data_IF_580124921274
#
_entry.id   IF_580124921274
#
_cell.length_a   1.000
_cell.length_b   1.000
_cell.length_c   1.000
_cell.angle_alpha   90.00
_cell.angle_beta   90.00
_cell.angle_gamma   90.00
#
_symmetry.space_group_name_H-M   'P 1'
#
loop_
_entity.id
_entity.type
_entity.pdbx_description
1 polymer ?
#
# COMPACT_ATOMS: atom_id res chain seq x y z
N UNK A 1 6.11 -3.31 -9.59
CA UNK A 1 5.03 -3.44 -9.34
C UNK A 1 4.52 -4.96 -10.01
N UNK A 2 3.30 -5.19 -8.86
CA UNK A 2 3.34 -6.94 -9.29
C UNK A 2 1.23 -7.08 -9.60
N UNK A 3 1.22 -7.38 -10.46
CA UNK A 3 -0.60 -7.87 -11.15
C UNK A 3 -1.09 -8.49 -10.42
N UNK A 4 -1.83 -9.20 -9.71
CA UNK A 4 -2.95 -10.23 -9.30
C UNK A 4 -3.96 -10.32 -10.11
N UNK A 5 -3.89 -11.68 -11.16
CA UNK A 5 -5.24 -11.96 -11.74
C UNK A 5 -5.78 -13.07 -12.20
N UNK A 6 -7.22 -12.94 -11.49
CA UNK A 6 -7.83 -14.53 -12.01
C UNK A 6 -9.27 -14.56 -11.65
N UNK A 7 -9.88 -15.41 -11.94
CA UNK A 7 -11.69 -15.77 -11.58
C UNK A 7 -12.04 -15.85 -10.09
N UNK A 8 -10.74 -15.73 -9.22
CA UNK A 8 -10.85 -15.98 -7.38
C UNK A 8 -10.18 -14.86 -7.17
N UNK A 9 -9.28 -13.49 -8.18
CA UNK A 9 -8.75 -12.18 -7.40
C UNK A 9 -9.40 -11.45 -6.15
N UNK A 10 -10.66 -11.56 -6.42
CA UNK A 10 -11.39 -10.18 -5.60
C UNK A 10 -11.51 -11.13 -4.40
N UNK A 11 -12.24 -12.33 -4.62
CA UNK A 11 -12.34 -13.22 -3.11
C UNK A 11 -11.15 -13.23 -2.74
N UNK A 12 -10.18 -14.08 -3.07
CA UNK A 12 -8.57 -14.01 -2.97
C UNK A 12 -8.41 -12.75 -1.44
N UNK A 13 -8.35 -11.66 -2.36
CA UNK A 13 -7.63 -10.75 -1.77
C UNK A 13 -8.87 -10.20 -0.99
N UNK A 14 -9.64 -10.07 -0.94
CA UNK A 14 -10.51 -9.88 -0.10
C UNK A 14 -10.42 -10.34 1.65
N UNK A 15 -10.25 -11.77 1.12
CA UNK A 15 -9.98 -12.61 3.03
C UNK A 15 -8.39 -12.44 3.59
N UNK A 16 -7.77 -11.80 1.99
CA UNK A 16 -6.21 -11.47 3.18
C UNK A 16 -5.67 -9.92 2.87
N UNK A 17 -6.44 -8.78 2.82
CA UNK A 17 -6.16 -7.90 3.04
C UNK A 17 -6.88 -6.99 3.73
N UNK A 18 -6.48 -6.00 4.06
CA UNK A 18 -7.30 -4.71 5.59
C UNK A 18 -8.23 -4.46 4.67
N UNK A 19 -7.84 -3.74 3.98
CA UNK A 19 -8.91 -3.36 2.87
C UNK A 19 -10.43 -3.73 2.04
N UNK A 20 -11.48 -3.30 2.03
CA UNK A 20 -12.59 -3.99 1.57
C UNK A 20 -12.59 -3.72 -0.24
N UNK A 21 -11.84 -5.12 -0.61
CA UNK A 21 -11.51 -5.03 -2.05
C UNK A 21 -12.91 -5.08 -3.03
N UNK A 22 -14.09 -6.19 -2.19
CA UNK A 22 -15.24 -5.97 -3.07
C UNK A 22 -15.68 -4.39 -3.10
N UNK A 23 -15.33 -3.71 -2.36
CA UNK A 23 -16.41 -2.33 -2.32
C UNK A 23 -14.99 -1.07 -3.08
N UNK A 24 -13.85 -1.64 -3.84
CA UNK A 24 -13.61 -0.80 -4.53
C UNK A 24 -13.45 -0.61 -5.35
N UNK A 25 -13.79 0.68 -5.48
CA UNK A 25 -14.14 0.95 -7.22
C UNK A 25 -13.41 0.36 -8.26
N UNK A 26 -13.62 -0.11 -9.43
CA UNK A 26 -12.73 -0.12 -10.45
C UNK A 26 -12.37 1.09 -10.97
N UNK A 27 -10.69 1.27 -11.43
CA UNK A 27 -9.99 2.86 -11.52
C UNK A 27 -9.56 3.15 -10.04
N UNK A 28 -10.13 3.06 -8.92
CA UNK A 28 -9.80 3.23 -7.66
C UNK A 28 -8.43 2.51 -6.86
N UNK A 29 -8.20 3.16 -6.21
CA UNK A 29 -6.68 2.68 -5.52
C UNK A 29 -7.04 2.67 -4.11
N UNK A 30 -6.34 1.94 -2.93
CA UNK A 30 -6.05 2.36 -1.48
C UNK A 30 -4.93 1.70 -0.81
N UNK A 31 -4.12 2.28 0.24
CA UNK A 31 -3.09 1.88 1.02
C UNK A 31 -3.73 0.65 1.45
N UNK A 32 -3.10 0.08 1.84
CA UNK A 32 -3.67 -1.77 2.48
C UNK A 32 -2.45 -2.36 3.09
N UNK A 33 -2.77 -3.38 3.96
CA UNK A 33 -1.95 -4.24 4.53
C UNK A 33 -2.39 -5.87 4.62
N UNK A 34 -1.09 -6.54 4.31
CA UNK A 34 -1.30 -8.07 4.49
C UNK A 34 -0.93 -8.22 5.85
N UNK A 35 -1.27 -9.24 6.57
CA UNK A 35 -1.10 -9.37 8.14
C UNK A 35 -0.95 -10.54 8.47
N UNK A 36 -0.07 -11.26 9.61
CA UNK A 36 0.28 -12.38 9.41
C UNK A 36 -0.85 -12.69 10.80
N UNK A 37 -1.39 -13.80 11.23
CA UNK A 37 -2.46 -14.44 12.08
C UNK A 37 -2.08 -13.76 13.27
N UNK A 38 -1.22 -12.66 13.35
CA UNK A 38 -1.46 -12.03 15.38
C UNK A 38 -1.53 -10.62 14.75
N UNK A 39 -1.90 -10.49 13.48
CA UNK A 39 -2.38 -8.64 13.52
C UNK A 39 -1.00 -8.26 12.62
N UNK A 40 -0.12 -8.67 12.72
CA UNK A 40 0.94 -7.54 12.28
C UNK A 40 1.08 -7.48 11.02
N UNK A 41 1.81 -6.38 10.32
CA UNK A 41 2.18 -6.39 9.23
C UNK A 41 2.69 -7.08 8.19
N UNK A 42 3.02 -7.75 7.47
CA UNK A 42 4.00 -8.29 6.74
C UNK A 42 4.59 -7.59 5.55
N UNK A 43 3.42 -6.81 5.26
CA UNK A 43 3.97 -5.86 3.91
C UNK A 43 2.37 -4.34 3.84
N UNK A 44 2.64 -3.69 3.69
CA UNK A 44 1.86 -2.42 3.10
C UNK A 44 2.33 -1.56 1.72
N UNK A 45 1.03 -1.75 1.15
CA UNK A 45 1.09 -1.44 -0.57
C UNK A 45 -0.15 -0.90 -0.80
N UNK A 46 -0.24 -0.04 -2.21
CA UNK A 46 -0.96 0.33 -2.70
C UNK A 46 -1.93 -0.73 -3.67
N UNK A 47 -2.93 -0.80 -2.99
CA UNK A 47 -3.96 -2.10 -4.04
C UNK A 47 -5.16 -0.83 -4.97
N UNK A 48 -4.44 -1.37 -6.21
CA UNK A 48 -5.52 -0.53 -7.57
C UNK A 48 -6.42 -1.78 -7.96
N UNK A 49 -7.73 -1.62 -8.05
CA UNK A 49 -8.45 -2.68 -8.39
C UNK A 49 -8.68 -1.80 -10.25
N UNK A 50 -8.45 -3.03 -11.11
CA UNK A 50 -8.57 -3.11 -12.83
C UNK A 50 -9.92 -3.25 -13.06
N UNK A 51 -10.42 -4.75 -12.69
CA UNK A 51 -11.01 -5.42 -12.46
C UNK A 51 -12.06 -6.17 -11.26
N UNK A 52 -13.05 -7.28 -10.94
CA UNK A 52 -13.22 -8.11 -10.01
C UNK A 52 -11.80 -9.45 -10.21
N UNK A 53 -11.35 -9.68 -11.58
CA UNK A 53 -10.27 -10.33 -11.92
C UNK A 53 -8.94 -9.70 -12.33
N UNK A 54 -8.83 -8.94 -11.53
CA UNK A 54 -7.28 -8.60 -12.02
C UNK A 54 -7.03 -6.90 -11.15
N UNK A 55 -5.59 -6.78 -10.31
CA UNK A 55 -5.40 -5.81 -9.64
C UNK A 55 -4.09 -5.73 -9.77
N UNK A 56 -3.70 -4.59 -9.36
CA UNK A 56 -2.22 -4.15 -9.21
C UNK A 56 -1.92 -3.93 -7.74
N UNK A 57 -0.49 -4.61 -7.51
CA UNK A 57 -0.03 -4.05 -6.36
C UNK A 57 1.24 -3.25 -6.39
N UNK A 58 1.22 -1.82 -5.84
CA UNK A 58 2.50 -1.19 -6.38
C UNK A 58 3.56 -0.86 -4.65
N UNK A 59 4.33 -1.24 -5.07
CA UNK A 59 4.90 -1.55 -3.66
C UNK A 59 6.66 -1.32 -4.39
N UNK A 60 7.62 -0.99 -3.03
CA UNK A 60 9.26 -0.75 -3.53
C UNK A 60 9.69 -2.31 -3.67
N UNK A 61 10.36 -2.21 -4.58
CA UNK A 61 11.09 -3.87 -5.51
C UNK A 61 11.67 -4.86 -4.31
N UNK A 62 12.46 -4.08 -3.65
CA UNK A 62 13.16 -4.73 -2.36
C UNK A 62 12.51 -4.99 -0.95
N UNK A 63 10.55 -5.14 -1.31
CA UNK A 63 9.84 -5.30 -0.26
C UNK A 63 9.22 -6.77 -0.58
N UNK A 64 9.52 -7.39 -2.19
CA UNK A 64 8.56 -8.57 -2.71
C UNK A 64 8.61 -9.23 -2.30
N UNK A 65 9.70 -10.01 -1.11
CA UNK A 65 9.46 -11.27 -0.83
C UNK A 65 8.58 -11.38 -0.12
N UNK A 66 8.06 -10.42 1.25
CA UNK A 66 6.33 -10.41 1.79
C UNK A 66 5.57 -11.00 1.30
N UNK A 67 5.43 -10.63 -0.51
CA UNK A 67 4.27 -11.48 -0.98
C UNK A 67 4.34 -12.43 -1.08
N UNK A 68 5.39 -13.59 -1.24
CA UNK A 68 5.51 -14.99 -0.78
C UNK A 68 4.41 -15.79 0.09
N UNK A 69 4.31 -14.29 1.57
CA UNK A 69 3.30 -15.23 2.30
C UNK A 69 2.15 -14.43 1.82
N UNK A 70 1.78 -14.13 0.74
CA UNK A 70 0.68 -13.70 0.04
C UNK A 70 0.16 -14.56 -1.05
N UNK A 71 1.18 -14.75 -1.53
CA UNK A 71 1.11 -16.14 -3.25
C UNK A 71 1.01 -17.39 -2.20
N UNK A 72 1.87 -17.88 -1.00
CA UNK A 72 1.42 -19.40 -0.16
C UNK A 72 -0.15 -19.50 -0.01
N UNK A 73 -0.93 -18.75 0.49
CA UNK A 73 -2.15 -18.90 0.92
C UNK A 73 -3.00 -19.03 -0.88
N UNK A 74 -3.02 -18.57 -1.95
CA UNK A 74 -3.36 -18.39 -3.36
C UNK A 74 -3.26 -20.05 -3.59
N UNK A 75 -2.93 -21.11 -3.34
CA UNK A 75 -2.24 -22.44 -3.79
C UNK A 75 -3.82 -22.87 -4.33
N UNK A 76 -4.87 -22.82 -3.44
CA UNK A 76 -6.46 -23.34 -3.81
C UNK A 76 -7.24 -22.04 -4.46
N UNK A 77 -6.57 -21.57 -5.12
CA UNK A 77 -7.99 -20.48 -5.51
C UNK A 77 -7.14 -20.07 -6.87
N UNK A 78 -7.84 -19.88 -7.99
CA UNK A 78 -7.93 -19.42 -9.27
C UNK A 78 -7.11 -18.22 -9.64
N UNK A 79 -5.95 -17.61 -9.38
CA UNK A 79 -5.17 -16.48 -8.84
C UNK A 79 -3.35 -16.58 -8.85
N UNK A 80 -2.88 -15.81 -10.43
CA UNK A 80 -2.03 -15.82 -10.93
C UNK A 80 -1.30 -14.45 -10.18
N UNK A 81 0.21 -14.42 -9.61
CA UNK A 81 1.05 -13.13 -9.45
C UNK A 81 2.29 -12.96 -10.23
N UNK A 82 2.16 -12.07 -11.07
CA UNK A 82 3.07 -11.49 -12.00
C UNK A 82 3.93 -10.23 -11.54
N UNK A 83 5.33 -10.23 -11.61
CA UNK A 83 6.10 -8.73 -11.69
C UNK A 83 5.78 -8.10 -12.91
N UNK A 84 5.58 -7.04 -13.25
CA UNK A 84 5.43 -5.95 -14.07
C UNK A 84 6.47 -5.40 -14.23
N UNK A 85 7.08 -5.19 -15.34
CA UNK A 85 7.83 -3.93 -15.46
C UNK A 85 7.48 -2.80 -16.48
N UNK A 86 6.29 -2.14 -15.93
CA UNK A 86 5.73 -1.02 -16.18
C UNK A 86 6.44 0.51 -15.90
N UNK A 87 6.69 1.05 -16.40
CA UNK A 87 6.88 2.63 -15.70
C UNK A 87 5.98 2.92 -14.80
N UNK A 88 6.47 3.79 -13.54
CA UNK A 88 5.88 4.16 -12.49
C UNK A 88 6.53 5.84 -12.25
N UNK A 89 5.73 6.72 -12.50
CA UNK A 89 5.91 7.86 -12.69
C UNK A 89 5.31 8.81 -11.45
N UNK A 90 6.23 9.36 -10.25
CA UNK A 90 5.67 10.42 -9.29
C UNK A 90 5.46 12.09 -9.56
N UNK A 91 4.34 12.60 -9.88
CA UNK A 91 4.22 13.85 -9.94
C UNK A 91 3.64 14.34 -8.31
N UNK A 92 4.84 15.65 -8.59
CA UNK A 92 4.27 16.88 -7.87
C UNK A 92 4.14 18.14 -7.92
N UNK A 93 3.00 18.64 -7.15
CA UNK A 93 2.86 19.90 -7.96
C UNK A 93 1.66 20.07 -8.71
N UNK A 94 1.71 21.50 -9.74
CA UNK A 94 0.50 21.45 -10.39
C UNK A 94 -0.08 20.38 -11.39
N UNK A 95 -1.24 19.05 -11.07
CA UNK A 95 -1.78 18.30 -12.09
C UNK A 95 -1.63 18.36 -13.76
N UNK A 96 -0.37 18.19 -14.11
CA UNK A 96 -0.53 17.85 -15.50
C UNK A 96 -1.05 17.38 -15.84
N UNK A 97 -2.42 18.01 -16.33
CA UNK A 97 -3.41 17.62 -16.91
C UNK A 97 -3.12 17.01 -18.53
N UNK A 98 -1.97 17.02 -19.25
CA UNK A 98 -1.25 16.71 -20.43
C UNK A 98 -0.59 15.77 -20.57
N UNK A 99 -0.20 14.91 -19.51
CA UNK A 99 0.58 13.72 -20.06
C UNK A 99 -0.59 12.41 -19.71
N UNK A 100 -0.64 11.73 -21.00
CA UNK A 100 -1.26 10.64 -20.76
C UNK A 100 -0.87 9.41 -20.20
N UNK A 101 -0.99 8.94 -19.34
CA UNK A 101 -0.75 7.39 -18.97
C UNK A 101 -2.15 6.32 -18.95
N UNK A 102 -1.64 5.42 -18.73
CA UNK A 102 -2.91 4.42 -18.93
C UNK A 102 -3.30 4.08 -17.74
N UNK A 103 -2.86 4.42 -16.64
CA UNK A 103 -2.91 4.66 -15.23
C UNK A 103 -2.82 5.72 -14.60
N UNK A 104 -3.88 6.47 -14.48
CA UNK A 104 -3.23 7.55 -13.48
C UNK A 104 -3.89 7.64 -12.40
N UNK A 105 -3.15 7.40 -11.10
CA UNK A 105 -4.08 7.38 -10.10
C UNK A 105 -3.65 9.00 -8.48
N UNK A 106 -4.75 9.67 -8.26
CA UNK A 106 -5.13 10.71 -7.87
C UNK A 106 -4.27 10.31 -6.32
N UNK A 107 -3.12 11.15 -5.62
CA UNK A 107 -2.79 10.36 -4.32
C UNK A 107 -3.08 11.23 -2.86
N UNK A 108 -2.96 12.93 -3.72
CA UNK A 108 -4.11 14.17 -2.84
C UNK A 108 -3.87 15.17 -4.03
N UNK A 109 -4.23 16.48 -3.58
CA UNK A 109 -4.68 17.40 -4.15
C UNK A 109 -3.15 18.15 -5.33
N UNK A 110 -1.99 17.61 -4.50
CA UNK A 110 -0.76 17.90 -5.28
C UNK A 110 0.33 16.80 -6.13
N UNK A 111 -0.68 15.71 -5.78
CA UNK A 111 0.35 14.40 -6.29
C UNK A 111 -0.90 13.23 -6.98
N UNK A 112 0.24 12.93 -8.34
CA UNK A 112 -0.68 11.49 -9.00
C UNK A 112 0.31 10.75 -9.11
N UNK A 113 0.11 9.98 -9.23
CA UNK A 113 1.24 8.49 -10.03
C UNK A 113 0.83 7.94 -11.55
N UNK A 114 1.56 8.25 -12.14
CA UNK A 114 1.47 7.66 -13.62
C UNK A 114 1.77 6.04 -13.59
N UNK A 115 1.40 5.60 -14.29
CA UNK A 115 1.68 3.82 -14.30
C UNK A 115 1.13 3.85 -16.46
N UNK A 116 2.29 3.26 -16.67
CA UNK A 116 2.04 3.23 -18.21
C UNK A 116 3.23 1.86 -18.40
N UNK A 117 2.71 0.68 -19.23
CA UNK A 117 3.44 -0.48 -19.61
C UNK A 117 4.54 0.01 -20.73
N UNK A 118 4.93 1.22 -21.55
CA UNK A 118 5.49 1.22 -22.20
C UNK A 118 6.51 3.13 -21.69
N UNK A 119 7.51 3.22 -21.88
CA UNK A 119 8.09 4.80 -21.35
C UNK A 119 7.41 5.87 -21.95
N UNK A 120 6.87 6.52 -20.76
CA UNK A 120 6.27 8.01 -21.08
C UNK A 120 7.58 9.35 -21.85
N UNK A 121 7.23 9.74 -22.48
CA UNK A 121 7.48 10.73 -23.15
C UNK A 121 7.67 11.87 -22.24
N UNK A 122 8.37 11.64 -20.50
CA UNK A 122 8.44 12.68 -20.01
C UNK A 122 10.02 12.99 -19.66
N UNK A 123 10.49 14.53 -19.23
CA UNK A 123 11.20 14.92 -18.68
C UNK A 123 11.36 15.10 -17.25
N UNK A 124 12.45 14.12 -16.46
CA UNK A 124 12.52 14.35 -15.18
C UNK A 124 13.17 15.82 -14.41
N UNK A 125 12.80 16.33 -13.68
CA UNK A 125 12.70 17.26 -12.92
C UNK A 125 12.63 16.92 -11.18
N UNK A 126 12.75 15.75 -10.56
CA UNK A 126 12.72 15.29 -9.53
C UNK A 126 13.06 14.33 -9.17
N UNK A 127 13.45 13.69 -8.11
CA UNK A 127 13.93 12.34 -7.61
C UNK A 127 12.60 11.57 -6.47
N UNK A 128 13.17 10.37 -6.20
CA UNK A 128 12.59 9.55 -5.01
C UNK A 128 12.70 10.24 -3.84
N UNK A 129 13.66 10.62 -3.73
CA UNK A 129 13.88 11.68 -1.86
C UNK A 129 12.53 13.00 -2.00
N UNK A 130 12.33 13.43 -3.33
CA UNK A 130 11.19 14.49 -2.93
C UNK A 130 9.92 13.67 -2.87
N UNK A 131 9.65 12.81 -3.56
CA UNK A 131 8.59 11.85 -3.11
C UNK A 131 8.55 11.27 -1.95
N UNK A 132 9.40 10.66 -1.31
CA UNK A 132 9.21 10.39 0.09
C UNK A 132 9.18 10.98 1.21
N UNK A 133 9.82 12.53 0.86
CA UNK A 133 9.70 13.87 1.60
C UNK A 133 7.85 14.04 1.54
N UNK A 134 7.08 14.23 0.55
CA UNK A 134 5.87 14.26 0.37
C UNK A 134 5.08 12.99 0.97
N UNK A 135 5.23 11.84 0.90
CA UNK A 135 4.40 11.36 2.00
C UNK A 135 5.03 11.15 3.25
N UNK A 136 6.05 11.54 3.85
CA UNK A 136 6.77 11.89 5.32
C UNK A 136 5.47 13.10 5.74
N UNK A 137 6.08 14.05 4.88
CA UNK A 137 4.55 15.27 5.13
C UNK A 137 3.30 15.37 5.47
N UNK A 138 2.82 14.07 4.52
CA UNK A 138 1.35 13.72 4.32
C UNK A 138 0.95 12.83 5.26
N UNK A 139 1.86 12.65 5.96
CA UNK A 139 1.82 11.05 7.28
C UNK A 139 1.56 9.43 6.22
N UNK A 140 1.72 9.37 5.03
CA UNK A 140 1.42 8.43 4.55
C UNK A 140 2.63 7.37 5.17
N UNK A 141 2.18 6.11 5.74
CA UNK A 141 3.28 5.25 6.12
C UNK A 141 3.98 4.75 5.18
N UNK A 142 4.75 3.84 5.78
CA UNK A 142 5.57 2.70 4.68
C UNK A 142 6.22 1.60 5.34
N UNK A 143 6.56 0.23 5.11
CA UNK A 143 7.35 -0.19 5.71
C UNK A 143 8.79 -0.27 4.87
N UNK A 144 9.73 -0.58 6.25
CA UNK A 144 11.00 -1.32 5.70
C UNK A 144 10.65 -2.75 6.19
N UNK A 145 12.03 -3.29 5.40
CA UNK A 145 12.42 -4.76 5.86
C UNK A 145 12.61 -4.70 7.27
N UNK A 146 13.13 -3.68 7.91
CA UNK A 146 13.68 -3.92 9.17
C UNK A 146 12.30 -3.58 10.24
N UNK A 147 11.16 -3.36 9.80
CA UNK A 147 9.85 -3.24 10.45
C UNK A 147 8.88 -4.25 10.03
N UNK A 148 8.50 -5.16 8.94
CA UNK A 148 7.91 -5.84 8.60
C UNK A 148 7.87 -6.90 9.89
N UNK A 149 6.37 -7.10 10.62
CA UNK A 149 6.02 -7.85 11.51
C UNK A 149 6.54 -7.23 12.44
N UNK A 150 6.71 -6.12 12.52
CA UNK A 150 6.73 -5.34 13.97
C UNK A 150 5.43 -4.48 14.33
N UNK A 151 4.29 -4.06 13.80
CA UNK A 151 3.41 -3.19 13.75
C UNK A 151 2.24 -4.21 13.39
N UNK A 152 1.10 -3.45 14.28
CA UNK A 152 -0.22 -3.65 13.79
C UNK A 152 -0.41 -2.56 12.68
N UNK A 153 -1.71 -2.58 12.23
CA UNK A 153 -1.79 -1.27 11.00
C UNK A 153 -2.38 0.06 11.89
N UNK A 154 -3.10 0.23 12.89
CA UNK A 154 -3.14 1.03 13.66
C UNK A 154 -1.83 1.38 14.21
N UNK A 155 -0.86 1.00 14.57
CA UNK A 155 0.30 1.60 15.37
C UNK A 155 1.05 2.68 14.02
N UNK A 156 0.52 2.40 13.01
CA UNK A 156 0.89 3.19 11.48
C UNK A 156 0.02 3.96 11.33
N UNK A 157 -0.67 4.21 12.14
CA UNK A 157 -2.36 5.13 11.71
C UNK A 157 -2.76 4.57 10.71
N UNK A 158 -3.35 3.82 10.01
CA UNK A 158 -3.77 3.21 9.03
C UNK A 158 -5.20 3.71 9.15
N UNK A 159 -5.95 3.70 10.13
CA UNK A 159 -6.93 3.72 10.25
C UNK A 159 -7.89 5.09 10.42
N UNK A 160 -6.37 5.92 10.00
CA UNK A 160 -7.28 7.13 9.64
C UNK A 160 -6.50 7.84 7.84
N UNK A 161 -6.76 6.57 6.84
CA UNK A 161 -6.58 6.45 5.88
C UNK A 161 -7.76 5.71 5.45
N UNK A 162 -8.14 6.66 4.18
CA UNK A 162 -9.81 6.03 3.82
C UNK A 162 -9.43 5.03 3.03
N UNK A 163 -10.38 3.91 3.34
CA UNK A 163 -10.25 2.81 3.05
C UNK A 163 -9.40 1.21 2.84
N UNK A 164 -8.39 1.58 3.89
CA UNK A 164 -7.04 1.20 3.86
C UNK A 164 -7.30 0.12 5.26
N UNK A 165 -8.70 0.23 6.21
CA UNK A 165 -8.69 -1.24 6.75
C UNK A 165 -10.26 -0.97 6.78
N UNK A 166 -10.85 -1.61 6.58
CA UNK A 166 -12.37 -2.28 6.80
C UNK A 166 -12.80 -3.14 7.75
N UNK A 167 -13.57 -2.45 8.60
CA UNK A 167 -13.89 -2.58 10.24
C UNK A 167 -15.57 -3.63 10.27
N UNK A 168 -16.28 -3.83 8.76
CA UNK A 168 -17.53 -3.87 8.72
C UNK A 168 -17.25 -5.23 7.44
N UNK A 169 -16.34 -5.58 6.61
CA UNK A 169 -16.09 -6.74 5.23
C UNK A 169 -16.19 -7.50 6.44
N UNK A 170 -16.13 -8.92 6.09
CA UNK A 170 -15.84 -10.39 6.44
C UNK A 170 -14.55 -10.53 6.74
N UNK A 171 -14.14 -12.02 7.10
CA UNK A 171 -13.20 -12.59 7.88
C UNK A 171 -11.94 -11.97 6.67
N UNK A 172 -10.61 -11.47 7.30
CA UNK A 172 -9.48 -12.08 6.94
C UNK A 172 -8.42 -11.98 7.56
N UNK A 173 -6.81 -12.58 7.22
CA UNK A 173 -6.22 -12.77 8.46
C UNK A 173 -5.48 -11.44 9.05
N UNK A 174 -5.36 -12.10 10.25
CA UNK A 174 -4.88 -10.72 11.35
C UNK A 174 -6.13 -9.95 11.89
N UNK A 175 -7.29 -10.24 11.20
CA UNK A 175 -8.57 -9.08 12.09
C UNK A 175 -8.49 -9.59 13.41
N UNK A 176 -8.44 -10.20 14.18
CA UNK A 176 -8.95 -10.19 15.43
C UNK A 176 -8.00 -9.09 16.39
N UNK A 177 -6.77 -9.13 16.14
CA UNK A 177 -6.10 -8.26 16.57
C UNK A 177 -6.35 -6.74 16.55
N UNK A 178 -6.36 -6.85 15.04
CA UNK A 178 -7.40 -5.00 14.08
C UNK A 178 -8.26 -5.15 15.27
N UNK A 179 -9.23 -5.85 15.14
CA UNK A 179 -10.48 -5.13 15.52
C UNK A 179 -10.39 -4.62 17.50
N UNK A 180 -9.79 -5.63 17.84
CA UNK A 180 -9.21 -5.68 19.28
C UNK A 180 -8.94 -4.33 19.76
N UNK A 181 -7.52 -3.83 18.35
CA UNK A 181 -7.18 -2.60 18.37
C UNK A 181 -8.18 -1.54 18.65
N UNK A 182 -8.92 -1.60 17.65
CA UNK A 182 -10.01 -0.40 17.32
C UNK A 182 -10.94 -0.57 18.76
N UNK A 183 -11.99 -1.45 18.93
CA UNK A 183 -12.97 -1.90 19.57
C UNK A 183 -12.61 -2.15 21.27
N UNK A 184 -11.24 -1.86 21.88
CA UNK A 184 -10.94 -2.61 22.75
C UNK A 184 -9.61 -2.24 23.18
N UNK A 185 -8.81 -0.78 22.62
CA UNK A 185 -7.88 0.42 22.86
C UNK A 185 -6.53 -0.63 23.19
N UNK A 186 -6.77 -1.50 22.28
CA UNK A 186 -5.27 -2.09 22.81
C UNK A 186 -4.16 -1.79 22.31
N UNK A 187 -4.18 -1.02 21.56
CA UNK A 187 -3.08 -0.21 20.39
C UNK A 187 -2.37 0.95 21.49
N UNK A 188 -1.32 0.80 22.10
CA UNK A 188 -0.31 2.07 22.70
C UNK A 188 0.63 2.79 22.06
N UNK A 189 0.77 2.53 20.32
CA UNK A 189 1.65 3.43 19.61
C UNK A 189 1.12 3.87 18.46
N UNK A 190 1.73 4.90 17.71
CA UNK A 190 1.30 5.81 16.89
C UNK A 190 2.33 6.32 16.10
N UNK A 191 2.25 6.96 14.57
CA UNK A 191 3.10 7.28 14.03
C UNK A 191 2.87 9.05 14.24
N UNK A 192 3.90 9.66 14.09
CA UNK A 192 3.63 10.65 14.34
C UNK A 192 5.16 11.25 13.29
N UNK A 193 4.85 12.43 12.85
CA UNK A 193 5.60 13.33 11.41
C UNK A 193 6.34 13.98 12.69
N UNK A 194 7.73 14.17 12.81
CA UNK A 194 8.64 14.70 13.13
C UNK A 194 9.75 15.66 12.58
N UNK A 195 9.67 17.04 12.46
CA UNK A 195 10.89 17.90 12.00
C UNK A 195 11.34 18.50 12.42
N UNK A 196 12.88 18.59 12.38
CA UNK A 196 13.54 19.62 12.85
C UNK A 196 14.85 19.65 12.76
N UNK A 197 15.94 20.36 12.86
CA UNK A 197 17.13 20.77 12.31
C UNK A 197 17.88 19.12 13.54
N UNK A 198 18.92 18.87 12.43
CA UNK A 198 19.63 17.38 13.83
C UNK A 198 21.19 17.53 12.51
N UNK A 199 22.42 17.43 13.91
CA UNK A 199 23.80 17.11 13.60
C UNK A 199 23.64 15.35 13.03
N UNK A 200 22.82 14.53 13.42
CA UNK A 200 22.83 12.90 13.33
C UNK A 200 21.79 12.82 12.70
N UNK A 201 21.86 11.92 11.60
CA UNK A 201 20.58 11.26 11.20
C UNK A 201 19.94 10.20 11.99
N UNK A 202 18.89 10.14 12.45
CA UNK A 202 18.54 9.02 13.84
C UNK A 202 18.48 8.01 13.08
N UNK A 203 19.27 6.86 13.68
CA UNK A 203 19.16 5.16 13.31
C UNK A 203 17.82 4.70 13.72
N UNK A 204 17.32 3.73 12.69
CA UNK A 204 16.32 3.20 12.66
C UNK A 204 16.09 2.00 14.25
N UNK A 205 15.05 2.30 14.64
CA UNK A 205 14.55 1.98 16.21
C UNK A 205 15.85 2.63 17.25
N UNK A 206 16.33 3.96 16.75
CA UNK A 206 16.26 4.71 18.22
C UNK A 206 15.41 4.88 18.94
N UNK A 207 15.86 4.94 20.18
CA UNK A 207 14.52 5.52 21.31
C UNK A 207 15.15 7.06 21.10
#
# INVERSE_FOLDING_TARGET
MVEVAGVDAEKYLQGQLTCDVVHLAVGASTLTAHCDPKGKMNSLFRLIKLSAEQFLILMPKNLFAPLDHLKKYAVFSKVTFQVLDWQIVGLIGEKCGRIQAQIILDIDENRAILINPTPLDVTFNGDEKQWLCADIQSGLPSLSAETQNEFIPQALNLQAIEQAISFTKGCYIGQETVARAKYRGANKRGMYVLSGETAVTPKIGSE
#
